data_IF_187865364502
#
_entry.id   IF_187865364502
#
_cell.length_a   1.000
_cell.length_b   1.000
_cell.length_c   1.000
_cell.angle_alpha   90.00
_cell.angle_beta   90.00
_cell.angle_gamma   90.00
#
_symmetry.space_group_name_H-M   'P 1'
#
loop_
_entity.id
_entity.type
_entity.pdbx_description
1 polymer ?
#
# COMPACT_ATOMS: atom_id res chain seq x y z
N UNK A 1 -27.92 40.62 -46.02
CA UNK A 1 -28.05 39.58 -47.24
C UNK A 1 -28.63 38.21 -45.91
N UNK A 2 -29.54 37.90 -45.88
CA UNK A 2 -30.41 37.04 -45.40
C UNK A 2 -29.86 35.82 -44.34
N UNK A 3 -30.43 36.09 -42.87
CA UNK A 3 -31.26 35.31 -42.47
C UNK A 3 -30.62 33.92 -42.68
N UNK A 4 -30.50 32.83 -41.54
CA UNK A 4 -31.50 31.42 -41.53
C UNK A 4 -31.13 30.42 -39.85
N UNK A 5 -32.04 30.94 -39.65
CA UNK A 5 -32.72 29.81 -38.36
C UNK A 5 -32.53 28.49 -38.53
N UNK A 6 -32.19 27.57 -38.00
CA UNK A 6 -32.61 26.23 -38.24
C UNK A 6 -32.58 25.56 -36.55
N UNK A 7 -33.36 25.52 -35.52
CA UNK A 7 -35.32 24.49 -36.09
C UNK A 7 -35.10 22.83 -35.75
N UNK A 8 -35.57 22.39 -35.32
CA UNK A 8 -36.70 21.28 -35.59
C UNK A 8 -34.88 20.68 -34.85
N UNK A 9 -35.05 19.17 -34.63
CA UNK A 9 -35.99 18.54 -33.86
C UNK A 9 -36.21 17.31 -33.27
N UNK A 10 -37.37 17.24 -31.72
CA UNK A 10 -37.20 16.12 -30.77
C UNK A 10 -38.01 15.61 -31.21
N UNK A 11 -37.47 13.86 -31.40
CA UNK A 11 -38.20 12.80 -31.89
C UNK A 11 -38.51 11.88 -30.85
N UNK A 12 -39.34 11.83 -29.61
CA UNK A 12 -39.69 10.69 -28.65
C UNK A 12 -39.80 9.26 -29.63
N UNK A 13 -39.80 8.25 -29.51
CA UNK A 13 -40.02 6.88 -29.95
C UNK A 13 -39.77 5.80 -29.05
N UNK A 14 -41.36 5.82 -28.22
CA UNK A 14 -41.44 4.77 -27.50
C UNK A 14 -41.98 3.69 -28.56
N UNK A 15 -41.80 2.35 -28.25
CA UNK A 15 -42.10 1.03 -28.86
C UNK A 15 -42.20 -0.34 -27.82
N UNK A 16 -43.50 -0.04 -27.63
CA UNK A 16 -44.32 -1.53 -26.53
C UNK A 16 -44.28 -2.22 -27.58
N UNK A 17 -43.95 -3.79 -27.05
CA UNK A 17 -43.76 -4.93 -27.97
C UNK A 17 -44.62 -5.67 -26.59
N UNK A 18 -45.75 -6.12 -26.54
CA UNK A 18 -46.56 -7.57 -26.47
C UNK A 18 -46.46 -8.30 -27.36
N UNK A 19 -46.13 -9.57 -26.48
CA UNK A 19 -46.19 -10.71 -27.49
C UNK A 19 -46.04 -12.11 -26.66
N UNK A 20 -47.55 -12.22 -26.16
CA UNK A 20 -48.31 -13.67 -25.95
C UNK A 20 -47.89 -14.85 -26.92
N UNK A 21 -48.05 -15.95 -26.23
CA UNK A 21 -48.21 -17.19 -27.25
C UNK A 21 -47.64 -18.69 -26.71
N UNK A 22 -47.58 -19.05 -25.26
CA UNK A 22 -47.37 -20.73 -24.90
C UNK A 22 -48.63 -21.62 -26.22
N UNK A 23 -48.51 -22.77 -26.23
CA UNK A 23 -47.63 -24.01 -25.70
C UNK A 23 -47.39 -25.36 -26.18
N UNK A 24 -46.94 -26.37 -25.50
CA UNK A 24 -47.44 -27.44 -25.61
C UNK A 24 -46.49 -28.00 -24.87
N UNK A 25 -47.66 -28.49 -23.79
CA UNK A 25 -48.35 -30.44 -23.56
C UNK A 25 -46.81 -31.24 -22.93
N UNK A 26 -46.67 -31.47 -21.68
CA UNK A 26 -48.18 -32.28 -21.19
C UNK A 26 -47.24 -33.64 -20.85
N UNK A 27 -47.02 -34.29 -19.58
CA UNK A 27 -47.55 -35.70 -18.91
C UNK A 27 -47.73 -35.31 -17.72
N UNK A 28 -48.67 -36.03 -17.21
CA UNK A 28 -48.98 -35.98 -16.02
C UNK A 28 -48.90 -37.42 -15.14
N UNK A 29 -48.92 -37.49 -14.13
CA UNK A 29 -49.41 -38.18 -13.14
C UNK A 29 -49.45 -40.00 -13.05
N UNK A 30 -48.91 -40.21 -11.56
CA UNK A 30 -49.82 -41.28 -10.70
C UNK A 30 -49.11 -41.19 -9.61
N UNK A 31 -50.52 -40.99 -8.84
CA UNK A 31 -50.09 -40.38 -7.29
C UNK A 31 -50.03 -42.26 -6.72
N UNK A 32 -49.12 -42.28 -5.58
CA UNK A 32 -49.70 -43.42 -4.89
C UNK A 32 -48.77 -43.19 -3.73
N UNK A 33 -49.71 -42.92 -2.36
CA UNK A 33 -49.26 -42.47 -1.20
C UNK A 33 -49.56 -44.36 -0.54
N UNK A 34 -48.73 -44.36 0.48
CA UNK A 34 -48.78 -45.60 1.34
C UNK A 34 -47.85 -45.19 2.30
N UNK A 35 -48.35 -45.75 3.48
CA UNK A 35 -47.84 -45.43 5.15
C UNK A 35 -46.76 -46.30 5.45
N UNK A 36 -46.02 -46.29 6.05
CA UNK A 36 -45.74 -47.19 6.90
C UNK A 36 -44.40 -46.68 8.21
N UNK A 37 -44.80 -46.25 9.20
CA UNK A 37 -43.77 -45.62 10.57
C UNK A 37 -42.48 -46.65 10.85
N UNK A 38 -41.67 -46.14 11.34
CA UNK A 38 -40.50 -46.58 12.45
C UNK A 38 -39.34 -47.19 11.78
N UNK A 39 -38.05 -47.24 12.45
CA UNK A 39 -37.99 -46.09 13.98
C UNK A 39 -36.40 -45.86 13.90
N UNK A 40 -36.24 -44.99 14.26
CA UNK A 40 -34.82 -43.88 14.59
C UNK A 40 -34.08 -45.16 15.49
N UNK A 41 -33.08 -45.88 14.76
CA UNK A 41 -32.25 -46.36 15.57
C UNK A 41 -31.05 -45.46 16.08
N UNK A 42 -31.25 -44.85 17.18
CA UNK A 42 -30.14 -44.12 17.95
C UNK A 42 -28.87 -45.14 18.10
N UNK A 43 -27.57 -44.94 17.71
CA UNK A 43 -26.43 -45.29 17.45
C UNK A 43 -25.60 -44.77 18.92
N UNK A 44 -25.78 -45.45 20.28
CA UNK A 44 -24.76 -44.76 21.43
C UNK A 44 -23.43 -44.78 21.18
N UNK A 45 -23.22 -43.50 21.00
CA UNK A 45 -21.76 -43.05 21.08
C UNK A 45 -21.35 -43.42 22.85
N UNK A 46 -20.13 -44.40 22.60
CA UNK A 46 -19.47 -44.16 23.99
C UNK A 46 -18.94 -43.16 24.35
N UNK A 47 -18.90 -42.43 25.56
CA UNK A 47 -18.63 -41.72 26.36
C UNK A 47 -17.48 -42.44 26.93
N UNK A 48 -16.33 -41.61 26.74
CA UNK A 48 -14.99 -41.72 27.03
C UNK A 48 -14.58 -40.33 27.68
N UNK A 49 -14.56 -40.57 29.29
CA UNK A 49 -14.23 -39.82 29.85
C UNK A 49 -12.52 -39.19 29.65
N UNK A 50 -12.16 -38.21 29.77
CA UNK A 50 -11.30 -37.53 29.59
C UNK A 50 -10.24 -38.18 30.69
N UNK A 51 -8.68 -37.95 30.95
CA UNK A 51 -8.03 -38.07 31.71
C UNK A 51 -8.09 -36.70 32.73
N UNK A 52 -7.85 -37.40 33.98
CA UNK A 52 -7.50 -36.35 35.13
C UNK A 52 -5.88 -35.58 35.05
N UNK A 53 -5.32 -34.58 34.72
CA UNK A 53 -4.18 -34.17 34.87
C UNK A 53 -4.18 -33.95 36.13
N UNK A 54 -3.37 -34.25 36.51
CA UNK A 54 -2.74 -34.07 37.62
C UNK A 54 -1.89 -32.87 37.71
N UNK A 55 -1.73 -31.98 38.91
CA UNK A 55 -0.85 -30.63 38.57
C UNK A 55 0.54 -31.46 39.01
N UNK A 56 1.81 -31.26 38.47
CA UNK A 56 2.84 -31.51 39.09
C UNK A 56 3.18 -29.85 39.24
N UNK A 57 3.42 -30.18 40.96
CA UNK A 57 4.14 -29.14 40.98
C UNK A 57 5.82 -29.12 41.15
N UNK A 58 6.53 -27.64 40.49
CA UNK A 58 7.73 -26.94 40.25
C UNK A 58 9.04 -27.55 41.43
N UNK A 59 10.30 -27.55 41.35
CA UNK A 59 10.59 -26.31 41.27
C UNK A 59 12.19 -26.08 40.16
N UNK A 60 12.39 -24.95 40.37
CA UNK A 60 13.71 -24.02 39.84
C UNK A 60 14.45 -24.62 39.01
N UNK A 61 15.39 -23.63 38.10
CA UNK A 61 16.37 -22.79 38.49
C UNK A 61 16.35 -21.16 37.68
N UNK A 62 16.28 -20.07 37.44
CA UNK A 62 16.96 -19.45 36.60
C UNK A 62 18.29 -19.41 36.64
N UNK A 63 18.90 -19.26 35.62
CA UNK A 63 20.45 -19.36 35.36
C UNK A 63 20.55 -17.70 35.34
N UNK A 64 20.99 -17.70 36.35
CA UNK A 64 21.80 -15.78 36.60
C UNK A 64 22.81 -16.00 35.62
N UNK A 65 22.42 -14.90 34.66
CA UNK A 65 23.64 -14.71 33.43
C UNK A 65 24.56 -13.81 34.43
N UNK A 66 25.76 -14.52 34.00
CA UNK A 66 27.03 -13.87 35.18
C UNK A 66 27.22 -12.63 33.84
N UNK A 67 27.24 -11.20 34.44
CA UNK A 67 28.03 -10.11 33.60
C UNK A 67 29.69 -10.39 33.34
N UNK A 68 29.22 -10.37 31.96
CA UNK A 68 30.60 -10.44 31.31
C UNK A 68 31.32 -9.04 31.22
N UNK A 69 32.38 -8.78 31.93
CA UNK A 69 32.72 -7.33 32.08
C UNK A 69 33.40 -7.39 30.89
N UNK A 70 32.94 -6.13 30.14
CA UNK A 70 32.82 -5.38 28.61
C UNK A 70 34.43 -4.34 29.20
N UNK A 71 35.99 -4.75 28.28
CA UNK A 71 36.76 -4.38 28.41
C UNK A 71 36.44 -2.51 28.04
N UNK A 72 37.40 -1.17 28.58
CA UNK A 72 37.23 -0.16 28.32
C UNK A 72 38.40 -0.22 26.59
N UNK A 73 37.14 1.01 26.06
CA UNK A 73 37.79 1.11 24.47
C UNK A 73 39.44 1.76 24.98
N UNK A 74 40.56 1.12 24.06
CA UNK A 74 41.45 1.73 23.94
C UNK A 74 41.62 2.97 22.97
N UNK A 75 41.96 4.12 23.77
CA UNK A 75 42.03 5.53 23.19
C UNK A 75 43.44 5.02 22.34
N UNK A 76 42.59 5.75 20.85
CA UNK A 76 43.84 6.17 19.76
C UNK A 76 44.47 7.56 19.97
N UNK A 77 45.75 7.73 20.75
CA UNK A 77 46.03 9.70 20.80
C UNK A 77 46.04 10.04 19.03
N UNK A 78 45.87 11.03 19.02
CA UNK A 78 45.69 12.06 17.62
C UNK A 78 47.71 12.37 17.51
N UNK A 79 48.10 11.96 16.40
CA UNK A 79 49.25 12.53 15.65
C UNK A 79 49.60 12.98 14.18
N UNK A 80 49.28 14.16 14.31
CA UNK A 80 50.23 15.06 13.85
C UNK A 80 50.28 14.82 12.15
N UNK A 81 49.92 16.09 11.42
CA UNK A 81 50.20 16.10 10.09
C UNK A 81 51.61 16.83 9.80
N UNK A 82 52.27 16.31 8.66
CA UNK A 82 53.40 17.43 7.93
C UNK A 82 52.83 17.96 7.01
N UNK A 83 53.66 19.44 7.09
CA UNK A 83 53.08 20.48 6.13
C UNK A 83 54.49 20.47 5.34
N UNK A 84 54.30 20.71 3.96
CA UNK A 84 55.39 21.29 2.86
C UNK A 84 56.43 20.59 2.71
N UNK A 85 56.94 20.37 1.24
CA UNK A 85 57.79 20.51 0.48
C UNK A 85 57.61 20.33 -0.88
N UNK A 86 57.72 22.67 -1.20
CA UNK A 86 57.86 22.87 -2.59
C UNK A 86 59.36 22.36 -3.22
N UNK A 87 59.52 22.21 -4.16
CA UNK A 87 59.27 22.32 -5.60
C UNK A 87 60.39 21.68 -6.94
N UNK A 88 59.75 21.71 -8.11
CA UNK A 88 60.79 21.78 -9.26
C UNK A 88 59.94 21.99 -10.34
N UNK A 89 61.04 22.81 -11.14
CA UNK A 89 60.82 24.16 -12.01
C UNK A 89 61.16 23.07 -13.54
N UNK A 90 60.61 23.08 -14.37
CA UNK A 90 60.94 23.36 -16.03
C UNK A 90 59.96 22.17 -16.60
N UNK A 91 59.74 21.92 -18.01
CA UNK A 91 59.13 23.16 -18.72
C UNK A 91 58.46 23.20 -20.01
N UNK A 92 58.01 23.56 -20.72
CA UNK A 92 57.70 23.71 -22.43
C UNK A 92 55.67 23.64 -22.46
N UNK A 93 55.27 24.74 -23.16
CA UNK A 93 53.97 24.73 -23.41
C UNK A 93 53.77 23.69 -24.38
N UNK A 94 52.61 23.24 -24.33
CA UNK A 94 52.15 22.20 -25.04
C UNK A 94 50.57 23.17 -25.71
N UNK A 95 50.74 23.61 -26.60
CA UNK A 95 49.52 23.83 -27.50
C UNK A 95 48.35 22.93 -27.83
N UNK A 96 47.75 22.43 -26.61
CA UNK A 96 46.47 21.44 -26.39
C UNK A 96 45.04 22.33 -27.01
N UNK A 97 44.66 22.05 -27.94
CA UNK A 97 43.40 21.93 -29.03
C UNK A 97 42.24 22.40 -27.67
N UNK A 98 41.60 22.99 -28.33
CA UNK A 98 40.41 23.69 -27.53
C UNK A 98 39.67 22.27 -26.83
N UNK A 99 39.30 22.22 -25.48
CA UNK A 99 38.84 21.46 -25.07
C UNK A 99 36.99 21.65 -25.60
N UNK A 100 36.58 20.95 -26.08
CA UNK A 100 35.33 20.58 -26.07
C UNK A 100 34.31 20.96 -24.61
N UNK A 101 33.82 22.06 -24.03
CA UNK A 101 33.10 21.77 -23.52
C UNK A 101 31.55 21.15 -23.55
N UNK A 102 32.07 19.82 -23.08
CA UNK A 102 30.95 19.14 -23.06
C UNK A 102 29.75 20.21 -22.22
N UNK A 103 28.61 20.10 -21.96
CA UNK A 103 27.91 21.18 -21.59
C UNK A 103 27.60 20.03 -19.85
N UNK A 104 28.03 20.55 -18.65
CA UNK A 104 28.11 19.89 -17.55
C UNK A 104 25.90 20.18 -17.32
N UNK A 105 25.60 18.71 -17.31
CA UNK A 105 24.33 18.51 -17.27
C UNK A 105 24.17 19.38 -15.89
N UNK A 106 23.74 20.78 -16.14
CA UNK A 106 22.98 21.64 -14.52
C UNK A 106 21.57 20.03 -14.21
N UNK A 107 21.39 20.03 -13.57
CA UNK A 107 20.54 19.20 -12.68
C UNK A 107 19.02 20.11 -13.17
N UNK A 108 18.41 19.69 -14.25
CA UNK A 108 17.20 19.98 -14.43
C UNK A 108 16.60 19.88 -13.09
N UNK A 109 16.17 21.28 -13.23
CA UNK A 109 15.24 21.27 -11.55
C UNK A 109 13.75 20.54 -11.73
N UNK A 110 13.63 19.45 -11.10
CA UNK A 110 12.59 18.41 -11.72
C UNK A 110 11.33 18.75 -11.05
N UNK A 111 10.69 19.00 -12.04
CA UNK A 111 9.04 19.54 -12.28
C UNK A 111 8.12 18.43 -11.48
N UNK A 112 7.59 19.07 -10.40
CA UNK A 112 6.81 18.28 -10.35
C UNK A 112 5.62 18.01 -11.09
N UNK A 113 5.29 16.48 -10.52
CA UNK A 113 4.55 15.95 -11.90
C UNK A 113 3.85 14.86 -11.39
N UNK A 114 2.48 14.21 -11.55
CA UNK A 114 1.80 13.35 -10.72
C UNK A 114 2.86 11.90 -10.65
N UNK A 115 2.36 11.38 -9.74
CA UNK A 115 2.77 9.68 -9.91
C UNK A 115 1.88 8.79 -10.72
N UNK A 116 2.96 8.09 -11.56
CA UNK A 116 2.02 6.96 -12.53
C UNK A 116 2.67 5.56 -12.27
N UNK A 117 3.69 5.28 -10.93
CA UNK A 117 4.38 3.92 -10.43
C UNK A 117 4.88 4.37 -9.31
N UNK A 118 4.14 3.73 -8.41
CA UNK A 118 4.94 2.99 -7.42
C UNK A 118 5.35 1.79 -7.25
N UNK A 119 6.68 1.75 -6.84
CA UNK A 119 7.51 0.36 -6.08
C UNK A 119 8.10 0.43 -5.13
N UNK A 120 7.60 -0.80 -4.34
CA UNK A 120 8.44 -1.21 -2.97
C UNK A 120 8.94 -2.75 -3.45
N UNK A 121 10.13 -2.35 -3.83
CA UNK A 121 10.99 -3.93 -4.10
C UNK A 121 10.96 -5.02 -2.77
N UNK A 122 10.98 -4.85 -1.35
CA UNK A 122 10.99 -5.85 -0.57
C UNK A 122 9.68 -6.33 -0.18
N UNK A 123 8.52 -5.90 -0.78
CA UNK A 123 7.37 -6.46 -0.49
C UNK A 123 6.44 -6.57 -2.31
N UNK A 124 7.49 -6.76 -3.19
CA UNK A 124 6.76 -6.97 -4.39
C UNK A 124 5.84 -5.96 -4.95
N UNK A 125 5.70 -4.65 -4.43
CA UNK A 125 4.66 -3.58 -4.62
C UNK A 125 5.18 -3.17 -5.97
N UNK A 126 4.40 -3.13 -6.94
CA UNK A 126 4.66 -2.76 -8.32
C UNK A 126 3.16 -2.08 -8.88
N UNK A 127 2.74 -0.94 -8.96
CA UNK A 127 1.29 -0.21 -9.68
C UNK A 127 1.31 0.99 -9.76
N UNK A 128 0.44 0.99 -11.01
CA UNK A 128 0.20 2.26 -11.47
C UNK A 128 -0.83 3.01 -10.62
N UNK A 129 -0.43 3.90 -9.86
CA UNK A 129 -1.95 5.11 -8.76
C UNK A 129 -2.52 5.29 -9.48
N UNK A 130 -3.80 5.22 -9.03
CA UNK A 130 -5.08 6.17 -9.35
C UNK A 130 -5.10 6.91 -8.88
N UNK A 131 -5.07 8.37 -9.43
CA UNK A 131 -5.66 9.49 -8.90
C UNK A 131 -7.13 9.72 -8.52
N UNK A 132 -7.18 9.94 -7.12
CA UNK A 132 -8.21 9.82 -5.86
C UNK A 132 -8.10 11.03 -5.27
N UNK A 133 -9.62 11.65 -5.20
CA UNK A 133 -9.44 12.59 -3.89
C UNK A 133 -11.09 12.18 -2.92
N UNK A 134 -11.78 12.75 -2.32
CA UNK A 134 -13.04 12.73 -1.40
C UNK A 134 -14.08 12.49 -2.51
N UNK A 135 -15.17 11.77 -1.77
CA UNK A 135 -16.73 11.91 -2.37
C UNK A 135 -17.11 12.93 -2.16
N UNK A 136 -18.29 13.15 -2.25
CA UNK A 136 -19.69 13.78 -2.16
C UNK A 136 -19.62 14.17 -0.46
N UNK A 137 -19.14 13.36 0.62
CA UNK A 137 -20.08 13.13 2.02
C UNK A 137 -18.53 13.66 2.32
N UNK A 138 -17.28 14.02 1.74
CA UNK A 138 -15.54 13.77 1.82
C UNK A 138 -14.84 12.78 2.42
N UNK A 139 -15.53 11.75 1.86
CA UNK A 139 -14.62 10.55 2.65
C UNK A 139 -13.83 10.22 0.86
N UNK A 140 -12.64 9.57 2.03
CA UNK A 140 -11.58 9.01 1.35
C UNK A 140 -12.22 8.07 0.47
N UNK A 141 -11.95 8.46 -1.16
CA UNK A 141 -12.38 7.30 -2.24
C UNK A 141 -10.74 6.34 -2.50
N UNK A 142 -10.91 5.52 -2.01
CA UNK A 142 -10.17 4.09 -2.08
C UNK A 142 -10.37 3.00 -3.58
N UNK A 143 -9.56 2.74 -4.38
CA UNK A 143 -9.62 1.62 -5.31
C UNK A 143 -9.73 0.31 -4.68
N UNK A 144 -10.66 -0.41 -5.22
CA UNK A 144 -10.22 -1.72 -4.60
C UNK A 144 -9.67 -2.80 -4.81
N UNK A 145 -8.77 -2.20 -5.99
CA UNK A 145 -7.49 -3.51 -6.26
C UNK A 145 -6.25 -2.82 -6.84
N UNK A 146 -6.44 -1.20 -6.75
CA UNK A 146 -5.20 -0.74 -7.44
C UNK A 146 -4.58 0.27 -5.79
N UNK A 147 -4.03 1.13 -6.00
CA UNK A 147 -3.15 2.37 -5.48
C UNK A 147 -3.51 3.25 -5.43
N UNK A 148 -4.74 4.21 -4.85
CA UNK A 148 -4.44 5.33 -4.90
C UNK A 148 -3.67 6.21 -4.39
N UNK A 149 -3.50 7.17 -5.13
CA UNK A 149 -2.62 8.44 -5.12
C UNK A 149 -3.93 9.76 -4.44
N UNK A 150 -3.91 10.48 -3.48
CA UNK A 150 -4.43 11.32 -2.82
C UNK A 150 -4.51 12.17 -4.01
N UNK A 151 -5.40 13.00 -5.03
CA UNK A 151 -4.40 14.32 -5.66
C UNK A 151 -4.49 15.52 -4.86
N UNK A 152 -5.47 15.56 -3.69
CA UNK A 152 -4.97 16.64 -2.74
C UNK A 152 -3.59 16.74 -2.14
N UNK A 153 -2.63 15.61 -1.62
CA UNK A 153 -1.50 15.85 -1.20
C UNK A 153 -0.79 16.51 -2.47
N UNK A 154 0.74 16.36 -1.99
CA UNK A 154 2.04 16.69 -2.61
C UNK A 154 2.00 15.72 -4.24
N UNK A 155 2.71 16.55 -4.80
CA UNK A 155 3.13 15.96 -6.07
C UNK A 155 4.65 15.37 -5.23
N UNK A 156 5.65 14.29 -6.15
CA UNK A 156 7.07 14.41 -5.80
C UNK A 156 7.49 15.42 -6.64
N UNK A 157 8.77 15.94 -5.65
CA UNK A 157 9.56 17.50 -6.04
C UNK A 157 8.29 18.35 -5.62
N UNK A 158 7.21 18.26 -5.39
CA UNK A 158 6.55 19.64 -4.25
C UNK A 158 7.55 20.23 -2.85
N UNK A 159 7.87 19.06 -2.45
CA UNK A 159 8.69 19.46 -0.99
C UNK A 159 7.69 19.45 0.27
N UNK A 160 6.64 18.59 0.14
CA UNK A 160 5.36 18.19 0.84
C UNK A 160 4.68 16.67 0.84
N UNK A 161 4.10 16.71 1.86
CA UNK A 161 4.09 15.16 2.06
C UNK A 161 2.97 14.72 0.69
N UNK A 162 3.25 13.10 -0.03
CA UNK A 162 2.55 12.71 -0.76
C UNK A 162 2.10 11.51 0.02
N UNK A 163 1.07 11.46 -0.79
CA UNK A 163 -0.07 10.07 0.02
C UNK A 163 -1.07 8.79 -0.81
N UNK A 164 -0.84 8.25 -0.66
CA UNK A 164 -0.93 6.66 -0.96
C UNK A 164 -1.71 5.53 -0.06
N UNK A 165 -2.62 5.56 -0.76
CA UNK A 165 -3.76 4.63 0.05
C UNK A 165 -3.83 3.38 -0.85
N UNK A 166 -4.41 1.89 0.00
CA UNK A 166 -4.79 0.79 -0.73
C UNK A 166 -5.24 -0.11 1.11
N UNK A 167 -6.17 -0.73 0.01
CA UNK A 167 -6.49 -2.31 0.58
C UNK A 167 -5.80 -3.45 1.52
N UNK A 168 -5.68 -3.62 2.29
CA UNK A 168 -4.77 -4.85 3.07
C UNK A 168 -5.72 -6.12 2.43
N UNK A 169 -6.48 -6.49 2.62
CA UNK A 169 -7.28 -7.65 2.19
C UNK A 169 -8.01 -7.60 0.90
N UNK A 170 -7.80 -9.14 0.45
CA UNK A 170 -8.59 -9.26 -0.81
C UNK A 170 -9.95 -8.75 -0.62
N UNK A 171 -10.71 -8.79 -1.76
CA UNK A 171 -11.83 -8.85 -2.17
C UNK A 171 -13.13 -9.78 -2.35
N UNK A 172 -14.09 -9.93 -1.21
CA UNK A 172 -14.61 -11.37 -1.49
C UNK A 172 -14.91 -11.79 -2.96
N UNK A 173 -15.45 -10.57 -3.81
CA UNK A 173 -15.92 -10.30 -4.76
C UNK A 173 -14.63 -10.85 -6.27
N UNK A 174 -13.41 -11.13 -5.69
CA UNK A 174 -12.37 -11.02 -6.19
C UNK A 174 -11.29 -11.36 -5.89
N UNK A 175 -11.23 -12.94 -5.17
CA UNK A 175 -10.37 -13.54 -4.57
C UNK A 175 -9.28 -13.66 -4.71
N UNK A 176 -8.95 -13.98 -6.28
CA UNK A 176 -7.36 -14.38 -7.22
C UNK A 176 -6.71 -12.74 -6.86
N UNK A 177 -7.03 -11.76 -7.00
CA UNK A 177 -6.51 -10.29 -7.04
C UNK A 177 -6.43 -10.02 -5.71
N UNK A 178 -4.69 -10.25 -5.03
CA UNK A 178 -4.09 -9.31 -4.10
C UNK A 178 -4.74 -8.18 -3.86
N UNK A 179 -4.50 -7.90 -2.48
CA UNK A 179 -5.17 -6.32 -1.92
C UNK A 179 -3.35 -5.30 -2.22
N UNK A 180 -3.32 -4.09 -2.77
CA UNK A 180 -2.18 -3.14 -2.92
C UNK A 180 -1.77 -3.66 -1.93
N UNK A 181 -2.01 -3.17 -0.86
CA UNK A 181 -1.35 -3.04 0.36
C UNK A 181 -0.97 -4.32 1.47
N UNK A 182 -1.11 -5.49 0.88
CA UNK A 182 -1.14 -6.82 1.72
C UNK A 182 -0.18 -7.17 2.79
N UNK A 183 0.57 -6.65 1.60
CA UNK A 183 2.23 -6.57 2.69
C UNK A 183 2.95 -5.26 3.50
N UNK A 184 2.47 -4.47 3.47
CA UNK A 184 2.41 -3.05 3.52
C UNK A 184 3.23 -3.57 5.12
N UNK A 185 2.46 -4.02 5.99
CA UNK A 185 3.30 -4.29 7.58
C UNK A 185 4.62 -4.89 7.29
N UNK A 186 5.01 -5.46 7.06
CA UNK A 186 6.51 -6.47 6.52
C UNK A 186 7.74 -4.92 6.05
N UNK A 187 7.27 -4.07 5.98
CA UNK A 187 8.25 -3.15 5.42
C UNK A 187 8.84 -2.45 6.63
N UNK A 188 10.47 -3.13 6.85
CA UNK A 188 11.25 -2.34 7.66
C UNK A 188 11.95 -0.81 7.28
N UNK A 189 11.88 -0.46 8.63
CA UNK A 189 12.93 0.83 8.24
C UNK A 189 14.19 0.87 7.32
N UNK A 190 14.17 1.85 6.62
CA UNK A 190 15.18 1.67 5.32
C UNK A 190 14.47 0.91 4.06
N UNK A 191 13.72 0.48 4.24
CA UNK A 191 12.90 -0.34 2.47
C UNK A 191 12.77 0.86 1.86
N UNK A 192 13.34 0.57 0.37
CA UNK A 192 12.99 1.53 -0.56
C UNK A 192 11.66 1.63 -1.28
N UNK A 193 11.25 3.22 -1.35
CA UNK A 193 10.11 3.45 -1.71
C UNK A 193 10.79 3.82 -3.48
N UNK A 194 10.29 3.27 -4.44
CA UNK A 194 10.19 4.50 -5.75
C UNK A 194 9.00 4.83 -6.15
N UNK A 195 9.05 6.34 -6.57
CA UNK A 195 7.40 6.82 -7.47
C UNK A 195 8.05 7.04 -8.48
N UNK A 196 7.46 7.10 -9.92
CA UNK A 196 7.76 7.62 -11.10
C UNK A 196 6.37 8.55 -11.35
N UNK A 197 7.09 9.52 -12.18
CA UNK A 197 6.17 10.84 -12.38
C UNK A 197 5.84 10.56 -13.69
N UNK A 198 5.36 11.46 -14.38
CA UNK A 198 4.33 11.40 -15.80
C UNK A 198 5.75 12.19 -16.29
N UNK A 199 6.24 12.61 -16.12
CA UNK A 199 7.70 13.29 -16.74
C UNK A 199 8.68 11.99 -17.22
N UNK A 200 8.89 10.96 -16.46
CA UNK A 200 9.77 9.75 -16.56
C UNK A 200 10.62 9.71 -15.38
N UNK A 201 10.37 11.32 -14.50
CA UNK A 201 11.58 10.90 -13.03
C UNK A 201 10.97 10.34 -12.05
N UNK A 202 12.19 9.41 -11.58
CA UNK A 202 12.23 8.32 -9.99
C UNK A 202 12.43 9.43 -9.54
N UNK A 203 11.57 9.12 -8.18
CA UNK A 203 11.90 9.51 -6.91
C UNK A 203 12.24 8.84 -5.91
N UNK A 204 13.12 8.85 -4.86
CA UNK A 204 13.69 7.84 -4.04
C UNK A 204 13.44 8.13 -2.76
N UNK A 205 13.12 7.24 -1.54
CA UNK A 205 12.41 7.30 -0.49
C UNK A 205 12.51 6.23 0.26
N UNK A 206 13.39 6.25 1.49
CA UNK A 206 13.22 5.19 2.68
C UNK A 206 12.03 5.57 3.80
N UNK A 207 11.48 4.08 4.04
CA UNK A 207 10.74 4.28 5.23
C UNK A 207 11.75 4.23 6.48
N UNK A 208 10.64 5.32 7.08
CA UNK A 208 11.60 5.74 8.79
C UNK A 208 10.90 5.10 9.54
N UNK A 209 9.57 4.78 9.80
CA UNK A 209 8.34 4.28 10.53
C UNK A 209 7.22 4.16 9.99
N UNK A 210 6.46 3.22 11.21
CA UNK A 210 5.29 2.73 10.80
C UNK A 210 4.55 3.00 12.25
N UNK A 211 3.63 3.16 12.19
CA UNK A 211 2.76 3.64 13.47
C UNK A 211 1.07 3.60 13.18
N UNK A 212 0.13 2.57 14.26
CA UNK A 212 -0.75 2.64 14.07
C UNK A 212 -1.72 3.65 14.53
N UNK A 213 -2.81 3.99 14.00
CA UNK A 213 -3.45 5.39 14.03
C UNK A 213 -5.29 4.99 14.00
N UNK A 214 -5.77 5.68 15.07
CA UNK A 214 -7.45 5.77 14.55
C UNK A 214 -7.45 6.91 13.70
N UNK A 215 -8.66 6.33 12.71
CA UNK A 215 -9.40 6.92 11.24
C UNK A 215 -9.03 8.30 11.61
N UNK A 216 -9.64 9.02 12.68
CA UNK A 216 -9.73 10.64 13.14
C UNK A 216 -8.22 11.23 13.22
N UNK A 217 -7.45 10.59 13.33
CA UNK A 217 -5.74 11.19 13.60
C UNK A 217 -5.63 11.52 12.04
N UNK A 218 -6.40 12.62 11.41
CA UNK A 218 -5.62 13.07 10.16
C UNK A 218 -4.87 13.57 9.76
N UNK A 219 -4.09 14.09 10.99
CA UNK A 219 -2.64 15.10 10.83
C UNK A 219 -1.22 14.26 10.00
N UNK A 220 -1.45 12.85 9.94
CA UNK A 220 -0.48 11.83 9.22
C UNK A 220 -0.78 12.68 7.65
N UNK A 221 -1.77 12.66 7.00
CA UNK A 221 -2.26 13.02 5.73
C UNK A 221 -2.36 14.40 4.90
N UNK A 222 -2.01 15.47 6.20
CA UNK A 222 -1.75 16.56 5.94
C UNK A 222 -0.21 17.09 5.80
N UNK A 223 -0.27 18.50 5.27
CA UNK A 223 1.32 18.88 5.04
C UNK A 223 2.35 19.05 5.90
N UNK A 224 3.40 18.72 6.01
CA UNK A 224 4.17 19.05 7.18
C UNK A 224 5.57 19.33 6.89
N UNK A 225 6.08 20.54 5.71
CA UNK A 225 7.00 21.15 5.54
C UNK A 225 7.95 20.52 4.79
N UNK A 226 8.10 19.49 4.73
CA UNK A 226 9.48 18.25 4.29
C UNK A 226 8.77 16.93 3.16
N UNK A 227 9.36 16.80 2.02
CA UNK A 227 9.16 16.08 1.32
C UNK A 227 9.26 14.60 1.50
N UNK A 228 7.41 13.82 1.88
CA UNK A 228 8.13 12.68 2.05
C UNK A 228 7.19 11.85 1.54
N UNK A 229 6.49 10.58 1.78
CA UNK A 229 6.14 9.66 1.03
C UNK A 229 5.02 8.64 2.49
N UNK A 230 4.02 8.74 2.60
CA UNK A 230 2.81 8.44 3.71
C UNK A 230 2.05 7.49 3.07
N UNK A 231 2.27 5.63 3.22
CA UNK A 231 1.20 5.43 3.10
C UNK A 231 0.37 4.69 3.96
N UNK A 232 -1.07 4.91 3.71
CA UNK A 232 -2.33 4.37 4.42
C UNK A 232 -2.82 3.35 4.07
N UNK A 233 -3.29 2.85 5.11
CA UNK A 233 -3.39 1.76 4.98
C UNK A 233 -4.52 1.08 6.03
N UNK A 234 -5.66 0.22 6.06
CA UNK A 234 -6.22 -0.80 7.39
C UNK A 234 -5.38 -1.15 8.39
N UNK A 235 -5.52 -1.36 9.85
CA UNK A 235 -5.04 -1.97 10.39
C UNK A 235 -6.05 -1.76 11.14
N UNK A 236 -6.41 -3.08 12.30
CA UNK A 236 -7.13 -3.73 12.87
C UNK A 236 -7.32 -5.08 12.71
N UNK A 237 -6.71 -5.83 13.48
CA UNK A 237 -6.82 -7.49 13.11
C UNK A 237 -8.92 -7.57 12.82
N UNK A 238 -8.41 -8.02 11.43
CA UNK A 238 -9.86 -8.37 11.02
C UNK A 238 -10.57 -9.47 12.02
N UNK A 239 -10.98 -8.92 13.35
CA UNK A 239 -12.09 -9.42 14.58
C UNK A 239 -13.04 -9.64 13.29
N UNK A 240 -13.50 -10.91 12.92
CA UNK A 240 -14.83 -11.08 12.25
C UNK A 240 -16.04 -11.22 13.32
N UNK A 241 -15.95 -9.93 13.80
CA UNK A 241 -17.80 -9.47 14.65
C UNK A 241 -18.85 -9.89 13.97
N UNK A 242 -19.73 -10.61 13.93
CA UNK A 242 -20.96 -10.93 13.18
C UNK A 242 -20.48 -10.72 11.83
N UNK A 243 -19.94 -11.36 11.17
CA UNK A 243 -19.45 -12.01 9.72
C UNK A 243 -19.33 -10.41 9.14
N UNK A 244 -18.78 -9.14 9.85
CA UNK A 244 -18.04 -8.27 9.37
C UNK A 244 -16.96 -7.81 9.83
N UNK A 245 -16.26 -7.23 8.91
CA UNK A 245 -14.50 -6.38 9.35
C UNK A 245 -14.91 -5.32 10.06
N UNK A 246 -14.13 -4.82 11.51
CA UNK A 246 -14.08 -3.85 12.23
C UNK A 246 -12.99 -3.04 11.87
N UNK A 247 -12.91 -2.14 11.57
CA UNK A 247 -11.78 -1.04 11.06
C UNK A 247 -11.40 -0.29 11.51
N UNK A 248 -10.24 -0.57 12.98
CA UNK A 248 -10.71 0.28 14.37
C UNK A 248 -9.25 0.84 14.13
N UNK A 249 -8.05 0.68 13.17
CA UNK A 249 -7.12 1.52 13.02
C UNK A 249 -6.71 1.55 11.62
N UNK A 250 -5.65 2.04 11.07
CA UNK A 250 -4.39 2.84 10.11
C UNK A 250 -3.07 1.99 10.67
N UNK A 251 -2.77 1.45 9.74
CA UNK A 251 -1.69 1.74 9.31
C UNK A 251 -0.82 2.69 9.00
N UNK A 252 -0.17 3.76 8.94
CA UNK A 252 0.39 4.41 8.67
C UNK A 252 2.05 4.07 8.32
N UNK A 253 2.40 3.93 6.59
CA UNK A 253 3.94 4.11 6.86
C UNK A 253 4.64 5.54 6.42
N UNK A 254 5.43 6.06 7.17
CA UNK A 254 6.20 7.11 6.66
C UNK A 254 7.80 7.03 6.41
N UNK A 255 7.65 7.35 4.89
CA UNK A 255 9.06 7.59 4.37
C UNK A 255 9.56 8.76 4.12
N UNK A 256 10.75 9.03 4.55
CA UNK A 256 11.80 10.45 3.77
C UNK A 256 12.32 10.82 2.39
N UNK A 257 12.55 11.36 1.73
CA UNK A 257 12.74 11.75 0.31
C UNK A 257 14.58 11.37 0.86
N UNK A 258 15.19 10.39 -0.06
CA UNK A 258 16.57 10.19 -0.28
C UNK A 258 17.04 11.09 -1.20
N UNK A 259 18.25 12.34 -0.81
CA UNK A 259 18.63 13.01 -1.18
C UNK A 259 20.13 12.50 -2.77
#
# INVERSE_FOLDING_TARGET
MRIRTICSTLVLMAALFVGCGSPSESSQSIAGANMTAAPATAISQPTALPPTAEPTAIPSAVPTAEPTVVPPPTEIPPTAAPAVVAADTNDTPHLEEPAVVHPVDQPVAATASQPVRIQIPAINLDYAPVSVGLDKNNIPIVPKHDVGWYNLSAMPGQGENIVFWGHVLRFKAQPKTPAPFARVKELQPGASIYVTTETGQQWHYKVRTAVQVTPDQVNYILPVGKEQVTLVSCIGDNVIAGGGVTKKYRLITIADRVQ
#
